data_IF_192684225341
#
_entry.id   IF_192684225341
#
_cell.length_a   1.000
_cell.length_b   1.000
_cell.length_c   1.000
_cell.angle_alpha   90.00
_cell.angle_beta   90.00
_cell.angle_gamma   90.00
#
_symmetry.space_group_name_H-M   'P 1'
#
loop_
_entity.id
_entity.type
_entity.pdbx_description
1 polymer ?
#
# COMPACT_ATOMS: atom_id res chain seq x y z
N UNK A 1 -1.52 -8.27 -2.18
CA UNK A 1 -2.54 -6.94 -1.36
C UNK A 1 -3.55 -8.08 -0.41
N UNK A 2 -4.39 -7.72 0.28
CA UNK A 2 -5.28 -8.21 0.93
C UNK A 2 -6.37 -7.57 0.76
N UNK A 3 -7.71 -8.99 0.80
CA UNK A 3 -8.84 -8.91 0.97
C UNK A 3 -9.52 -8.88 1.96
N UNK A 4 -10.65 -7.81 1.70
CA UNK A 4 -11.80 -7.97 3.50
C UNK A 4 -13.03 -9.13 2.98
N UNK A 5 -12.84 -10.24 3.86
CA UNK A 5 -13.99 -10.73 3.23
C UNK A 5 -15.33 -10.70 4.43
N UNK A 6 -16.58 -10.96 3.86
CA UNK A 6 -17.57 -11.30 4.46
C UNK A 6 -17.71 -12.83 4.93
N UNK A 7 -18.80 -12.65 6.13
CA UNK A 7 -18.73 -14.42 6.29
C UNK A 7 -19.75 -14.99 5.67
N UNK A 8 -18.59 -16.20 5.18
CA UNK A 8 -18.94 -16.93 3.63
C UNK A 8 -18.14 -17.00 2.39
N UNK A 9 -17.78 -15.64 2.54
CA UNK A 9 -16.78 -15.32 1.13
C UNK A 9 -16.02 -14.47 1.28
N UNK A 10 -15.02 -14.66 0.76
CA UNK A 10 -13.24 -14.29 0.59
C UNK A 10 -12.90 -12.81 0.52
N UNK A 11 -14.11 -12.42 -0.84
CA UNK A 11 -14.12 -10.59 -1.05
C UNK A 11 -14.84 -10.00 -0.11
N UNK A 12 -15.93 -10.36 0.26
CA UNK A 12 -16.75 -9.38 0.51
C UNK A 12 -18.26 -8.81 -0.45
N UNK A 13 -17.43 -9.12 -1.71
CA UNK A 13 -18.30 -8.41 -2.57
C UNK A 13 -19.66 -9.25 -2.92
N UNK A 14 -20.39 -10.10 -1.89
CA UNK A 14 -21.55 -10.64 -1.95
C UNK A 14 -22.48 -9.89 -0.81
N UNK A 15 -21.98 -8.50 -0.44
CA UNK A 15 -23.11 -7.78 0.42
C UNK A 15 -23.02 -6.31 -0.19
N UNK A 16 -22.30 -6.40 -1.49
CA UNK A 16 -23.09 -5.30 -2.17
C UNK A 16 -23.97 -5.48 -3.11
N UNK A 17 -24.65 -4.08 -3.66
CA UNK A 17 -25.19 -3.89 -4.41
C UNK A 17 -24.88 -4.68 -5.77
N UNK A 18 -26.13 -5.46 -6.80
CA UNK A 18 -25.38 -6.29 -7.54
C UNK A 18 -24.49 -5.72 -9.24
N UNK A 19 -24.75 -4.64 -9.02
CA UNK A 19 -24.06 -3.55 -10.33
C UNK A 19 -22.73 -3.90 -9.58
N UNK A 20 -22.15 -3.59 -8.32
CA UNK A 20 -20.90 -3.35 -7.71
C UNK A 20 -20.56 -4.25 -7.43
N UNK A 21 -20.85 -5.59 -7.01
CA UNK A 21 -20.83 -6.67 -6.70
C UNK A 21 -20.04 -7.43 -8.23
N UNK A 22 -20.80 -6.85 -9.14
CA UNK A 22 -20.35 -7.75 -10.43
C UNK A 22 -18.81 -7.14 -11.06
N UNK A 23 -18.60 -6.43 -10.64
CA UNK A 23 -17.08 -5.04 -10.82
C UNK A 23 -16.07 -5.54 -9.70
N UNK A 24 -16.43 -5.86 -8.42
CA UNK A 24 -15.56 -5.87 -7.79
C UNK A 24 -15.23 -8.21 -8.19
N UNK A 25 -15.93 -8.39 -8.38
CA UNK A 25 -15.72 -9.99 -9.54
C UNK A 25 -14.94 -10.27 -10.32
N UNK A 26 -15.02 -9.20 -11.51
CA UNK A 26 -14.56 -8.95 -12.47
C UNK A 26 -12.82 -8.79 -12.17
N UNK A 27 -12.35 -8.40 -11.24
CA UNK A 27 -11.12 -7.72 -10.87
C UNK A 27 -10.00 -8.99 -10.31
N UNK A 28 -10.56 -10.09 -10.08
CA UNK A 28 -9.99 -11.32 -9.44
C UNK A 28 -10.72 -12.73 -9.17
N UNK A 29 -10.77 -13.62 -9.81
CA UNK A 29 -11.22 -14.25 -9.09
C UNK A 29 -11.17 -15.18 -7.93
N UNK A 30 -11.92 -15.56 -6.80
CA UNK A 30 -11.90 -15.87 -5.03
C UNK A 30 -10.96 -16.86 -4.80
N UNK A 31 -10.98 -18.45 -6.10
CA UNK A 31 -10.14 -19.41 -6.10
C UNK A 31 -8.39 -18.96 -6.20
N UNK A 32 -8.25 -18.11 -7.09
CA UNK A 32 -7.06 -17.67 -6.68
C UNK A 32 -6.39 -17.04 -5.93
N UNK A 33 -7.02 -16.37 -4.54
CA UNK A 33 -6.37 -15.78 -3.73
C UNK A 33 -5.50 -16.84 -2.86
N UNK A 34 -4.59 -16.51 -3.06
CA UNK A 34 -3.20 -16.60 -1.92
C UNK A 34 -4.21 -16.79 -0.36
N UNK A 35 -3.38 -17.47 0.51
CA UNK A 35 -3.98 -17.19 2.38
C UNK A 35 -3.56 -16.04 2.75
N UNK A 36 -2.14 -15.28 2.37
CA UNK A 36 -1.86 -14.10 2.84
C UNK A 36 -3.17 -13.08 2.07
N UNK A 37 -3.27 -13.05 0.75
CA UNK A 37 -4.18 -12.36 0.24
C UNK A 37 -5.69 -12.09 1.47
N UNK A 38 -6.12 -13.57 1.54
CA UNK A 38 -7.17 -13.22 2.52
C UNK A 38 -6.90 -12.92 4.23
N UNK A 39 -7.76 -11.19 4.15
CA UNK A 39 -7.69 -11.15 5.10
C UNK A 39 -8.56 -11.30 6.55
N UNK A 40 -7.77 -11.25 7.54
CA UNK A 40 -8.00 -12.20 8.73
C UNK A 40 -9.40 -11.78 9.14
N UNK A 41 -10.46 -12.79 9.56
CA UNK A 41 -11.40 -12.83 10.29
C UNK A 41 -11.83 -12.41 11.79
N UNK A 42 -10.47 -13.07 12.67
CA UNK A 42 -10.37 -13.07 13.73
C UNK A 42 -8.61 -12.76 14.29
N UNK A 43 -8.69 -12.57 15.92
CA UNK A 43 -7.46 -11.55 16.69
C UNK A 43 -6.73 -12.86 16.56
N UNK A 44 -7.09 -14.23 16.39
CA UNK A 44 -6.00 -15.47 16.90
C UNK A 44 -5.61 -15.50 15.21
N UNK A 45 -6.22 -15.33 13.99
CA UNK A 45 -6.06 -15.56 12.99
C UNK A 45 -5.18 -14.58 12.36
N UNK A 46 -5.45 -13.29 13.14
CA UNK A 46 -4.02 -12.37 12.60
C UNK A 46 -3.21 -12.33 13.01
N UNK A 47 -2.61 -12.87 14.48
CA UNK A 47 -1.68 -13.24 15.07
C UNK A 47 -1.08 -14.23 13.79
N UNK A 48 -1.45 -15.03 13.73
CA UNK A 48 -0.61 -15.95 12.59
C UNK A 48 -0.34 -15.35 10.90
N UNK A 49 -1.26 -14.03 10.79
CA UNK A 49 -1.14 -13.66 9.25
C UNK A 49 -0.27 -12.51 9.51
N UNK A 50 -0.21 -11.66 10.34
CA UNK A 50 0.24 -10.22 10.48
C UNK A 50 1.01 -10.43 11.82
N UNK A 51 2.25 -9.25 11.89
CA UNK A 51 3.30 -8.97 13.09
C UNK A 51 3.42 -7.20 12.63
N UNK A 52 3.40 -6.81 13.89
CA UNK A 52 4.12 -5.27 14.31
C UNK A 52 5.53 -5.16 14.26
N UNK A 53 6.05 -4.41 13.30
CA UNK A 53 7.62 -4.35 13.08
C UNK A 53 7.51 -2.72 13.06
N UNK A 54 8.43 -2.11 13.64
CA UNK A 54 9.27 -0.94 13.85
C UNK A 54 9.73 -1.17 11.85
N UNK A 55 9.41 0.75 11.73
CA UNK A 55 9.98 1.24 10.66
C UNK A 55 11.75 1.17 10.56
N UNK A 56 12.14 0.96 9.80
CA UNK A 56 13.47 1.27 10.06
C UNK A 56 13.92 2.53 9.96
N UNK A 57 13.15 3.57 8.78
CA UNK A 57 14.14 4.83 8.70
C UNK A 57 12.67 5.65 8.74
N UNK A 58 11.51 5.63 9.87
CA UNK A 58 10.26 6.40 10.30
C UNK A 58 10.76 7.96 9.97
N UNK A 59 9.61 8.81 8.54
CA UNK A 59 9.68 10.03 8.16
C UNK A 59 8.95 10.54 9.52
N UNK A 60 8.47 9.89 10.67
CA UNK A 60 8.05 10.83 11.95
C UNK A 60 8.03 9.70 12.80
N UNK A 61 8.46 10.20 14.03
CA UNK A 61 8.95 9.37 15.27
C UNK A 61 7.58 8.85 15.51
N UNK A 62 6.42 9.02 15.48
CA UNK A 62 5.23 9.01 15.81
C UNK A 62 4.06 7.80 14.79
N UNK A 63 5.40 7.82 13.48
CA UNK A 63 4.69 6.69 12.91
C UNK A 63 5.93 5.69 12.81
N UNK A 64 6.44 5.28 13.68
CA UNK A 64 7.31 4.37 14.32
C UNK A 64 7.10 3.07 14.07
N UNK A 65 5.77 2.45 13.55
CA UNK A 65 5.19 0.83 13.56
C UNK A 65 4.62 0.66 12.57
N UNK A 66 4.49 -0.40 11.67
CA UNK A 66 4.04 -0.92 10.26
C UNK A 66 3.88 -2.23 10.66
N UNK A 67 2.20 -2.85 10.57
CA UNK A 67 2.05 -3.56 9.96
C UNK A 67 2.11 -4.49 9.15
N UNK A 68 3.06 -5.90 9.22
CA UNK A 68 3.87 -6.39 8.01
C UNK A 68 3.71 -7.56 7.96
N UNK A 69 3.63 -8.18 7.11
CA UNK A 69 3.15 -9.87 6.89
C UNK A 69 3.74 -10.74 7.24
N UNK A 70 3.24 -11.71 8.51
CA UNK A 70 4.31 -12.73 8.54
C UNK A 70 4.80 -13.74 7.85
N UNK A 71 3.65 -14.47 7.10
CA UNK A 71 3.89 -15.52 6.09
C UNK A 71 4.40 -15.15 4.54
N UNK A 72 5.11 -14.94 3.95
CA UNK A 72 5.01 -14.98 2.98
C UNK A 72 5.16 -16.29 1.92
N UNK A 73 4.71 -16.66 0.88
CA UNK A 73 4.90 -17.47 0.17
C UNK A 73 6.59 -17.54 -0.25
N UNK A 74 7.53 -17.94 0.11
CA UNK A 74 8.91 -18.45 -0.50
C UNK A 74 9.60 -17.36 -1.72
N UNK A 75 11.20 -17.68 -1.87
CA UNK A 75 11.99 -18.13 -0.69
C UNK A 75 12.65 -15.97 -0.75
N UNK A 76 11.81 -15.10 -0.12
CA UNK A 76 12.27 -13.66 -0.61
C UNK A 76 13.65 -13.29 0.77
N UNK A 77 14.13 -12.13 0.33
CA UNK A 77 15.55 -12.13 1.01
C UNK A 77 15.28 -12.16 2.98
N UNK A 78 15.99 -12.61 3.59
CA UNK A 78 15.79 -12.68 4.27
C UNK A 78 15.43 -11.41 5.88
N UNK A 79 15.65 -10.49 5.18
CA UNK A 79 15.96 -8.94 5.38
C UNK A 79 14.51 -7.96 5.22
N UNK A 80 13.80 -8.08 4.44
CA UNK A 80 12.62 -7.35 3.84
C UNK A 80 11.33 -7.29 4.75
N UNK A 81 11.08 -6.00 4.97
CA UNK A 81 9.49 -6.02 5.37
C UNK A 81 8.28 -5.61 4.17
N UNK A 82 7.08 -6.63 4.88
CA UNK A 82 6.05 -6.13 3.55
C UNK A 82 5.04 -5.52 4.30
N UNK A 83 5.08 -4.41 4.47
CA UNK A 83 3.75 -3.93 4.63
C UNK A 83 2.16 -4.79 4.17
N UNK A 84 1.70 -4.46 4.97
CA UNK A 84 -0.10 -4.87 4.95
C UNK A 84 -0.64 -3.90 4.32
N UNK A 85 -0.78 -4.34 2.88
CA UNK A 85 -1.95 -3.41 2.00
C UNK A 85 -3.33 -4.26 1.91
N UNK A 86 -4.35 -3.10 2.48
CA UNK A 86 -5.35 -4.03 2.18
C UNK A 86 -6.62 -3.26 0.99
N UNK A 87 -7.07 -3.73 -0.02
CA UNK A 87 -8.33 -3.26 -0.79
C UNK A 87 -9.73 -2.91 -0.22
N UNK A 88 -9.97 -1.48 -0.49
CA UNK A 88 -11.24 -1.27 0.13
C UNK A 88 -12.17 -0.37 -0.59
N UNK A 89 -13.33 -0.68 -0.89
CA UNK A 89 -14.46 -0.29 -1.26
C UNK A 89 -15.46 0.86 -0.75
N UNK A 90 -15.79 2.04 -1.33
CA UNK A 90 -16.70 2.45 -0.76
C UNK A 90 -16.89 3.44 -1.81
N UNK A 91 -17.95 4.55 -1.34
CA UNK A 91 -18.04 5.98 -1.70
C UNK A 91 -17.07 7.33 -1.90
N UNK A 92 -16.65 8.27 -2.35
CA UNK A 92 -16.01 9.06 -2.46
C UNK A 92 -17.08 10.17 -1.66
N UNK A 93 -16.42 10.85 -0.54
CA UNK A 93 -17.53 11.32 0.51
C UNK A 93 -16.71 13.09 0.29
N UNK A 94 -15.33 13.19 0.84
CA UNK A 94 -14.53 14.29 0.65
C UNK A 94 -13.12 13.89 0.06
N UNK A 95 -12.57 14.65 -0.88
CA UNK A 95 -11.43 14.43 -1.02
C UNK A 95 -10.16 15.81 -1.65
N UNK A 96 -8.77 15.49 -1.51
CA UNK A 96 -7.78 16.29 -1.60
C UNK A 96 -7.12 15.48 -2.22
N UNK A 97 -7.15 15.35 -3.35
CA UNK A 97 -5.92 13.60 -3.74
C UNK A 97 -4.96 14.58 -5.09
N UNK A 98 -5.15 15.89 -5.43
CA UNK A 98 -3.92 15.98 -6.17
C UNK A 98 -2.73 16.35 -5.86
N UNK A 99 -2.00 16.48 -6.81
CA UNK A 99 -0.36 16.14 -6.86
C UNK A 99 -0.02 16.64 -5.48
N UNK A 100 -0.29 18.08 -5.03
CA UNK A 100 0.04 18.42 -3.89
C UNK A 100 -0.34 18.67 -2.68
N UNK A 101 -1.51 18.15 -2.87
CA UNK A 101 -3.13 18.00 -2.32
C UNK A 101 -3.65 19.28 -1.06
N UNK A 102 -3.38 19.54 -0.24
CA UNK A 102 -3.75 20.93 0.24
C UNK A 102 -2.72 21.87 0.42
N UNK A 103 -1.33 21.74 -0.30
CA UNK A 103 -0.49 22.56 -0.15
C UNK A 103 -0.44 23.45 -1.17
N UNK A 104 -0.64 25.06 -0.84
CA UNK A 104 -0.85 26.01 -1.92
C UNK A 104 0.52 26.89 -2.03
N UNK A 105 1.93 26.27 -2.17
CA UNK A 105 3.17 27.25 -2.01
C UNK A 105 3.78 27.45 -1.45
N UNK A 106 2.99 27.63 -0.19
CA UNK A 106 3.87 28.11 1.15
C UNK A 106 4.94 26.85 1.61
N UNK A 107 5.99 27.14 1.43
CA UNK A 107 7.44 26.36 2.14
C UNK A 107 6.99 26.77 3.98
N UNK A 108 6.35 27.34 4.22
CA UNK A 108 6.20 26.67 6.16
C UNK A 108 5.30 26.26 6.38
N UNK A 109 4.55 25.25 5.34
CA UNK A 109 3.08 24.77 5.43
C UNK A 109 3.37 23.31 5.10
N UNK A 110 4.85 23.13 4.29
CA UNK A 110 5.23 21.72 3.86
C UNK A 110 4.77 20.53 5.04
N UNK A 111 5.27 20.75 5.99
CA UNK A 111 5.39 19.68 6.85
C UNK A 111 3.57 19.30 7.30
N UNK A 112 3.08 19.94 6.80
CA UNK A 112 1.47 19.75 6.92
C UNK A 112 0.45 19.40 5.78
N UNK A 113 1.18 19.64 4.54
CA UNK A 113 0.75 19.05 3.28
C UNK A 113 0.32 17.43 3.17
N UNK A 114 -1.04 17.51 2.93
CA UNK A 114 -1.41 16.20 2.92
C UNK A 114 -2.33 15.98 1.64
N UNK A 115 -2.17 15.15 0.91
CA UNK A 115 -3.62 14.41 0.10
C UNK A 115 -4.29 13.78 1.39
N UNK A 116 -5.95 13.87 1.33
CA UNK A 116 -6.50 12.87 2.01
C UNK A 116 -8.04 13.12 1.29
N UNK A 117 -8.67 11.76 1.86
CA UNK A 117 -9.89 11.45 1.46
C UNK A 117 -10.67 10.84 2.37
N UNK A 118 -12.17 10.90 2.16
CA UNK A 118 -12.63 10.01 3.23
C UNK A 118 -13.67 8.94 2.37
N UNK A 119 -14.05 7.98 2.81
CA UNK A 119 -15.32 6.92 2.17
C UNK A 119 -16.18 6.89 2.95
N UNK A 120 -17.12 6.80 2.37
CA UNK A 120 -18.58 6.80 3.25
C UNK A 120 -19.39 4.99 2.20
N UNK A 121 -20.96 4.78 3.08
CA UNK A 121 -21.23 3.44 2.57
C UNK A 121 -22.21 4.25 1.36
N UNK A 122 -23.08 5.17 1.78
CA UNK A 122 -24.55 5.99 0.22
C UNK A 122 -25.24 5.23 0.37
N UNK A 123 -26.00 4.41 1.77
CA UNK A 123 -26.63 2.95 1.68
C UNK A 123 -26.16 1.80 1.83
N UNK A 124 -25.33 1.23 1.51
CA UNK A 124 -24.58 0.17 1.48
C UNK A 124 -24.24 -0.20 2.95
N UNK A 125 -24.72 -0.14 3.76
CA UNK A 125 -24.44 -0.32 5.15
C UNK A 125 -23.91 -1.73 5.64
N UNK A 126 -24.43 -2.45 4.83
CA UNK A 126 -24.05 -4.04 5.66
C UNK A 126 -22.82 -4.56 4.91
N UNK A 127 -22.44 -3.97 3.62
CA UNK A 127 -20.99 -3.93 2.96
C UNK A 127 -19.98 -2.98 3.90
N UNK A 128 -20.31 -1.98 3.75
CA UNK A 128 -19.55 -1.04 4.62
C UNK A 128 -19.30 -1.29 6.12
N UNK A 129 -20.07 -1.80 6.93
CA UNK A 129 -20.05 -2.21 8.20
C UNK A 129 -19.20 -2.95 8.28
N UNK A 130 -19.44 -4.17 7.57
CA UNK A 130 -18.36 -5.47 7.22
C UNK A 130 -16.72 -4.71 7.13
N UNK A 131 -16.55 -4.21 5.99
CA UNK A 131 -15.49 -3.38 5.84
C UNK A 131 -14.53 -2.89 7.31
N UNK A 132 -15.54 -1.75 8.00
CA UNK A 132 -15.01 -1.40 9.17
C UNK A 132 -14.51 -2.37 10.01
N UNK A 133 -15.66 -3.29 10.88
CA UNK A 133 -15.24 -4.35 11.01
C UNK A 133 -13.96 -5.05 10.75
N UNK A 134 -13.60 -5.33 10.02
CA UNK A 134 -12.46 -6.00 9.82
C UNK A 134 -11.28 -5.23 10.32
N UNK A 135 -11.39 -3.87 9.90
CA UNK A 135 -10.69 -2.82 10.04
C UNK A 135 -10.09 -2.33 11.38
N UNK A 136 -11.28 -2.32 12.54
CA UNK A 136 -11.18 -2.89 13.97
C UNK A 136 -10.52 -3.34 14.21
N UNK A 137 -10.73 -4.67 13.63
CA UNK A 137 -9.87 -5.90 14.15
C UNK A 137 -8.59 -5.77 14.14
N UNK A 138 -8.29 -5.67 13.05
CA UNK A 138 -6.28 -4.79 12.74
C UNK A 138 -6.20 -3.65 14.15
N UNK A 139 -6.84 -2.66 14.48
CA UNK A 139 -7.00 -2.02 15.70
C UNK A 139 -6.79 -2.47 16.85
N UNK A 140 -7.90 -3.48 17.30
CA UNK A 140 -7.71 -4.42 18.33
C UNK A 140 -5.83 -5.11 18.58
N UNK A 141 -6.08 -6.06 17.64
CA UNK A 141 -4.40 -6.33 17.39
C UNK A 141 -3.83 -5.95 17.37
N UNK A 142 -3.22 -4.45 16.89
CA UNK A 142 -2.12 -3.60 16.95
C UNK A 142 -2.40 -2.93 18.70
N UNK A 143 -3.37 -3.07 18.77
CA UNK A 143 -3.71 -2.16 20.72
C UNK A 143 -2.63 -4.02 21.57
N UNK A 144 -3.40 -4.85 20.75
CA UNK A 144 -2.76 -6.07 22.19
C UNK A 144 -1.41 -6.27 22.08
N UNK A 145 -0.91 -5.93 20.46
CA UNK A 145 0.36 -6.46 20.65
C UNK A 145 1.42 -5.46 21.19
N UNK A 146 0.71 -3.90 20.68
CA UNK A 146 1.87 -3.15 21.49
C UNK A 146 1.10 -3.01 22.85
N UNK A 147 0.36 -3.20 23.13
CA UNK A 147 0.11 -2.74 24.80
C UNK A 147 -0.19 -1.69 24.45
N UNK A 148 -0.80 -0.91 24.16
CA UNK A 148 -1.32 0.35 23.94
C UNK A 148 -2.50 0.35 23.78
N UNK A 149 -3.53 0.91 24.74
CA UNK A 149 -4.71 0.88 25.24
C UNK A 149 -5.52 1.80 23.70
N UNK A 150 -6.28 1.26 22.63
CA UNK A 150 -6.98 1.89 21.25
C UNK A 150 -8.54 2.06 22.08
N UNK A 151 -9.16 2.74 21.80
CA UNK A 151 -10.62 2.56 21.57
C UNK A 151 -10.93 1.40 21.01
N UNK A 152 -11.67 0.22 21.21
CA UNK A 152 -12.30 -0.74 20.95
C UNK A 152 -13.14 -0.70 19.48
N UNK A 153 -13.58 0.35 18.87
CA UNK A 153 -14.06 1.28 17.84
C UNK A 153 -13.24 2.31 17.39
N UNK A 154 -12.50 2.23 16.26
CA UNK A 154 -11.64 3.36 15.26
C UNK A 154 -12.61 4.08 14.53
N UNK A 155 -13.46 3.17 13.80
CA UNK A 155 -14.01 3.33 12.44
C UNK A 155 -15.25 2.82 12.69
N UNK A 156 -16.43 4.17 12.62
CA UNK A 156 -17.70 3.47 13.04
C UNK A 156 -18.56 3.82 11.77
N UNK A 157 -18.13 5.30 11.01
CA UNK A 157 -19.66 5.62 9.99
C UNK A 157 -18.56 6.14 9.10
N UNK A 158 -17.84 6.37 9.06
CA UNK A 158 -17.03 7.15 8.05
C UNK A 158 -15.32 6.48 8.09
N UNK A 159 -14.88 6.47 7.21
CA UNK A 159 -13.06 5.97 6.76
C UNK A 159 -12.27 7.28 6.15
N UNK A 160 -11.66 8.32 6.99
CA UNK A 160 -10.50 9.05 6.64
C UNK A 160 -9.58 8.42 6.44
N UNK A 161 -8.91 9.18 5.30
CA UNK A 161 -7.66 8.39 4.80
C UNK A 161 -6.61 9.64 4.24
N UNK A 162 -5.06 9.60 4.67
CA UNK A 162 -4.45 10.60 4.34
C UNK A 162 -3.20 9.99 3.99
N UNK A 163 -2.25 10.82 3.26
CA UNK A 163 -1.25 10.77 3.00
C UNK A 163 -0.42 12.00 3.05
N UNK A 164 0.95 11.90 3.67
CA UNK A 164 2.12 13.35 3.75
C UNK A 164 2.25 13.51 1.64
N UNK A 165 2.00 15.05 1.26
CA UNK A 165 2.49 15.24 0.52
C UNK A 165 4.23 15.14 0.05
N UNK A 166 4.84 15.95 1.39
CA UNK A 166 6.18 16.08 1.61
C UNK A 166 6.71 14.82 2.82
N UNK A 167 7.30 14.41 2.57
CA UNK A 167 8.18 13.76 3.91
C UNK A 167 9.75 14.26 4.24
N UNK A 168 10.59 14.34 5.49
CA UNK A 168 11.35 14.91 5.78
C UNK A 168 12.80 14.12 5.74
N UNK A 169 13.18 14.27 4.45
CA UNK A 169 14.55 13.00 4.32
C UNK A 169 15.46 13.49 5.36
N UNK A 170 15.37 12.67 6.58
CA UNK A 170 16.67 12.95 7.60
C UNK A 170 18.11 12.08 8.01
N UNK A 171 18.11 11.71 6.56
CA UNK A 171 19.62 10.95 6.16
C UNK A 171 20.83 12.44 6.15
N UNK A 172 21.86 11.97 6.49
CA UNK A 172 22.95 13.13 7.17
C UNK A 172 23.09 13.78 5.65
N UNK A 173 23.54 15.03 5.83
CA UNK A 173 23.45 15.97 4.38
C UNK A 173 24.89 15.09 3.45
N UNK A 174 25.68 14.70 5.03
CA UNK A 174 27.00 13.92 4.13
C UNK A 174 26.96 13.17 2.92
N UNK A 175 25.59 11.99 3.81
CA UNK A 175 25.29 10.65 2.57
C UNK A 175 24.41 11.15 1.62
N UNK A 176 23.82 12.44 1.32
CA UNK A 176 23.34 13.09 0.48
C UNK A 176 23.63 13.86 -0.62
N UNK A 177 25.25 14.57 -0.01
CA UNK A 177 25.94 15.17 -1.31
C UNK A 177 26.99 13.92 -2.01
N UNK A 178 26.94 12.80 -1.50
CA UNK A 178 27.36 11.74 -2.73
C UNK A 178 26.16 11.45 -3.63
N UNK A 179 25.16 11.40 -3.33
CA UNK A 179 23.87 11.06 -3.87
C UNK A 179 23.39 11.87 -4.86
N UNK A 180 23.69 13.21 -4.12
CA UNK A 180 23.50 14.24 -4.76
C UNK A 180 24.45 14.89 -6.19
N UNK A 181 25.49 14.24 -6.11
CA UNK A 181 26.68 14.12 -6.93
C UNK A 181 26.64 12.63 -7.74
N UNK A 182 26.25 11.50 -7.63
CA UNK A 182 26.16 11.00 -8.26
C UNK A 182 24.75 10.69 -9.38
N UNK A 183 23.35 11.23 -8.62
CA UNK A 183 22.39 12.14 -9.60
C UNK A 183 22.64 13.34 -9.91
N UNK A 184 23.12 12.88 -10.96
CA UNK A 184 23.49 14.75 -11.85
C UNK A 184 21.91 14.98 -12.40
N UNK A 185 21.76 16.49 -11.15
CA UNK A 185 20.43 17.06 -11.12
C UNK A 185 19.45 16.83 -11.60
N UNK A 186 18.52 16.29 -11.93
CA UNK A 186 17.26 16.56 -12.87
C UNK A 186 16.97 18.38 -13.27
N UNK A 187 18.06 18.93 -14.09
CA UNK A 187 17.59 20.40 -14.74
C UNK A 187 15.93 20.15 -14.78
N UNK A 188 15.40 20.40 -13.05
CA UNK A 188 14.24 21.40 -13.80
C UNK A 188 14.24 22.17 -14.84
N UNK A 189 13.72 21.96 -15.78
CA UNK A 189 13.74 22.64 -16.94
C UNK A 189 12.42 23.37 -17.02
N UNK A 190 12.60 24.71 -16.55
CA UNK A 190 11.76 25.45 -15.96
C UNK A 190 11.32 26.11 -17.53
N UNK A 191 10.42 25.11 -18.28
CA UNK A 191 9.79 25.60 -19.50
C UNK A 191 8.76 26.51 -19.21
N UNK A 192 8.86 28.22 -19.92
CA UNK A 192 7.58 28.93 -19.63
C UNK A 192 6.44 27.94 -19.23
N UNK A 193 6.14 27.13 -19.81
CA UNK A 193 4.58 26.39 -19.59
C UNK A 193 4.27 25.89 -17.93
N UNK A 194 5.90 25.73 -17.21
CA UNK A 194 5.61 25.78 -15.92
C UNK A 194 5.63 26.37 -14.68
N UNK A 195 5.80 27.75 -15.24
CA UNK A 195 5.84 29.39 -14.51
C UNK A 195 4.78 29.11 -13.45
N UNK A 196 3.77 28.45 -13.39
CA UNK A 196 2.50 28.27 -12.62
C UNK A 196 3.10 26.84 -11.44
N UNK A 197 3.87 26.01 -11.75
CA UNK A 197 3.85 25.10 -10.57
C UNK A 197 4.99 26.22 -9.39
N UNK A 198 4.33 25.70 -8.05
CA UNK A 198 5.15 26.41 -7.08
C UNK A 198 6.83 25.83 -6.89
N UNK A 199 7.44 26.41 -6.23
CA UNK A 199 8.68 26.16 -6.10
C UNK A 199 8.94 25.02 -5.28
N UNK A 200 9.00 23.50 -5.69
CA UNK A 200 9.13 23.02 -4.55
C UNK A 200 9.66 22.88 -3.56
N UNK A 201 9.15 22.55 -2.07
CA UNK A 201 10.10 22.94 -0.92
C UNK A 201 11.67 22.42 -0.82
N UNK A 202 12.55 22.71 -0.98
CA UNK A 202 13.85 22.51 -0.84
C UNK A 202 14.19 21.55 0.58
N UNK A 203 15.92 20.94 0.79
CA UNK A 203 16.47 20.53 1.33
C UNK A 203 15.69 20.79 2.88
N UNK A 204 14.74 20.33 3.88
CA UNK A 204 14.82 18.50 3.96
C UNK A 204 13.92 17.76 3.66
N UNK A 205 12.93 18.15 2.58
CA UNK A 205 11.63 18.38 2.39
C UNK A 205 11.88 17.01 1.02
N UNK A 206 10.97 16.23 1.28
CA UNK A 206 11.23 14.90 -0.52
C UNK A 206 9.80 15.42 -0.69
N UNK A 207 9.11 14.90 -2.07
CA UNK A 207 7.91 15.04 -2.32
C UNK A 207 7.59 13.37 -2.81
N UNK A 208 6.43 13.15 -1.79
CA UNK A 208 6.17 11.58 -2.25
C UNK A 208 5.65 11.17 -3.42
N UNK A 209 6.07 11.99 -4.63
CA UNK A 209 5.14 11.39 -5.58
C UNK A 209 3.66 12.12 -5.71
N UNK A 210 2.81 11.50 -7.55
CA UNK A 210 1.61 11.96 -7.36
C UNK A 210 0.84 10.66 -6.67
N UNK A 211 -0.55 10.61 -6.81
CA UNK A 211 -1.25 9.89 -6.43
C UNK A 211 -1.62 9.03 -7.62
N UNK A 212 -1.66 7.90 -8.20
CA UNK A 212 -1.85 6.73 -9.43
C UNK A 212 -3.34 6.57 -9.16
N UNK A 213 -3.97 7.87 -10.33
CA UNK A 213 -5.51 7.31 -9.98
C UNK A 213 -5.68 6.70 -11.49
N UNK A 214 -6.61 5.61 -11.40
CA UNK A 214 -7.06 4.76 -12.52
C UNK A 214 -8.39 5.16 -12.78
N UNK A 215 -8.97 4.82 -13.40
CA UNK A 215 -10.57 4.71 -14.37
C UNK A 215 -10.92 3.46 -14.94
N UNK A 216 -11.71 2.56 -14.49
CA UNK A 216 -12.34 1.86 -15.05
C UNK A 216 -13.57 1.89 -15.79
N UNK A 217 -13.11 1.49 -17.19
CA UNK A 217 -14.02 1.61 -18.39
C UNK A 217 -14.74 0.44 -18.63
N UNK A 218 -15.41 0.74 -19.32
CA UNK A 218 -17.11 0.08 -19.53
C UNK A 218 -16.52 -1.41 -19.87
N UNK A 219 -15.42 -1.77 -20.81
CA UNK A 219 -14.79 -3.03 -20.92
C UNK A 219 -14.30 -3.27 -20.04
N UNK A 220 -13.75 -2.97 -18.74
CA UNK A 220 -12.94 -3.08 -17.79
C UNK A 220 -11.69 -2.97 -17.43
N UNK A 221 -11.01 -2.22 -18.94
CA UNK A 221 -9.81 -1.71 -18.91
C UNK A 221 -9.54 -0.66 -18.10
N UNK A 222 -7.93 -0.50 -17.20
CA UNK A 222 -8.12 0.10 -16.15
C UNK A 222 -7.01 1.11 -17.22
N UNK A 223 -7.22 2.41 -17.36
CA UNK A 223 -6.31 3.36 -17.35
C UNK A 223 -6.27 4.42 -16.44
N UNK A 224 -4.99 4.93 -16.70
CA UNK A 224 -4.60 6.39 -15.96
C UNK A 224 -5.52 7.12 -16.00
N UNK A 225 -6.34 8.22 -15.00
CA UNK A 225 -6.79 9.05 -15.02
C UNK A 225 -6.55 10.41 -13.88
N UNK A 226 -7.43 11.60 -14.00
CA UNK A 226 -7.26 12.76 -13.31
C UNK A 226 -7.81 13.00 -11.91
N UNK A 227 -7.59 14.03 -10.75
CA UNK A 227 -8.36 14.03 -9.78
C UNK A 227 -9.53 14.81 -10.14
N UNK A 228 -9.48 15.89 -11.19
CA UNK A 228 -10.60 16.52 -11.91
C UNK A 228 -11.86 15.79 -12.22
N UNK A 229 -11.58 14.48 -12.57
CA UNK A 229 -12.72 13.35 -13.18
C UNK A 229 -13.27 13.28 -11.78
N UNK A 230 -12.94 13.05 -10.67
CA UNK A 230 -13.59 12.54 -9.15
C UNK A 230 -14.60 13.70 -8.83
N UNK A 231 -15.85 12.71 -8.74
CA UNK A 231 -17.15 13.44 -7.79
C UNK A 231 -17.10 12.44 -6.73
N UNK A 232 -18.03 13.24 -5.61
CA UNK A 232 -18.82 13.08 -4.33
C UNK A 232 -19.63 11.81 -4.70
N UNK A 233 -19.61 10.68 -4.71
CA UNK A 233 -20.45 9.79 -4.77
C UNK A 233 -20.14 8.70 -5.48
N UNK A 234 -18.58 8.38 -6.69
CA UNK A 234 -18.24 7.75 -7.11
C UNK A 234 -17.93 7.13 -5.86
N UNK A 235 -17.87 5.86 -7.02
CA UNK A 235 -17.46 4.18 -6.12
C UNK A 235 -15.88 4.18 -6.53
N UNK A 236 -15.45 3.91 -5.65
CA UNK A 236 -14.00 3.71 -6.01
C UNK A 236 -13.33 2.11 -4.98
N UNK A 237 -12.31 1.86 -5.71
CA UNK A 237 -11.25 0.61 -4.86
C UNK A 237 -10.09 1.59 -4.63
N UNK A 238 -10.13 1.44 -3.44
CA UNK A 238 -8.33 1.71 -2.96
C UNK A 238 -7.70 0.98 -2.05
N UNK A 239 -6.26 0.87 -2.29
CA UNK A 239 -5.80 0.21 -1.56
C UNK A 239 -5.30 1.25 -0.50
N UNK A 240 -4.89 0.91 0.46
CA UNK A 240 -4.73 1.44 1.65
C UNK A 240 -3.32 0.46 2.34
N UNK A 241 -2.91 0.95 3.46
CA UNK A 241 -1.41 0.83 4.02
C UNK A 241 -2.45 0.99 5.28
N UNK A 242 -1.57 0.59 6.40
CA UNK A 242 -1.72 0.88 7.63
C UNK A 242 -0.31 1.30 8.63
N UNK A 243 -0.69 2.94 8.74
CA UNK A 243 0.21 3.41 9.69
C UNK A 243 -0.21 3.90 10.90
N UNK A 244 0.45 3.37 11.70
CA UNK A 244 0.48 3.31 13.61
C UNK A 244 0.45 4.74 14.29
N UNK A 245 -0.33 5.80 14.25
CA UNK A 245 0.25 7.06 14.59
C UNK A 245 -0.21 7.41 16.32
N UNK A 246 1.06 7.06 17.48
CA UNK A 246 1.31 6.73 18.57
C UNK A 246 1.68 8.47 18.48
N UNK A 247 0.72 8.99 19.52
CA UNK A 247 0.88 10.41 20.15
C UNK A 247 0.77 10.29 21.61
N UNK A 248 2.03 10.63 22.09
CA UNK A 248 2.13 10.62 23.69
C UNK A 248 1.89 12.23 24.19
N UNK A 249 1.21 12.28 24.95
CA UNK A 249 0.79 13.25 25.34
C UNK A 249 1.24 13.72 26.38
N UNK A 250 2.15 13.92 27.01
CA UNK A 250 3.50 14.15 27.90
C UNK A 250 2.37 15.46 29.35
N UNK A 251 1.47 16.06 28.79
CA UNK A 251 1.00 17.71 29.70
C UNK A 251 0.02 17.29 30.22
N UNK A 252 -1.11 15.93 29.93
CA UNK A 252 -2.51 16.42 30.94
C UNK A 252 -2.54 15.23 31.68
N UNK A 253 -3.11 14.83 32.63
CA UNK A 253 -3.53 13.79 34.10
C UNK A 253 -4.44 12.94 32.58
N UNK A 254 -4.63 12.89 31.34
CA UNK A 254 -5.06 12.15 30.36
C UNK A 254 -4.17 11.14 29.55
N UNK A 255 -4.65 9.83 29.75
CA UNK A 255 -4.16 8.91 29.22
C UNK A 255 -2.91 8.81 28.25
N UNK A 256 -2.19 8.42 27.31
CA UNK A 256 -1.50 8.41 26.19
C UNK A 256 -2.42 8.08 25.48
N UNK A 257 -2.89 9.02 24.27
CA UNK A 257 -3.89 8.58 23.07
C UNK A 257 -3.60 7.93 22.10
N UNK A 258 -2.88 6.35 21.67
CA UNK A 258 -2.77 6.04 20.47
C UNK A 258 -4.22 6.14 19.18
N UNK A 259 -3.70 6.25 18.23
CA UNK A 259 -4.63 6.54 17.28
C UNK A 259 -4.13 5.20 15.70
N UNK A 260 -4.93 4.80 15.31
CA UNK A 260 -4.57 4.46 14.01
C UNK A 260 -4.89 5.00 13.06
N UNK A 261 -3.89 5.08 12.24
CA UNK A 261 -4.20 5.91 10.91
C UNK A 261 -4.09 5.12 9.55
N UNK A 262 -5.41 5.16 8.90
CA UNK A 262 -4.96 4.05 7.44
C UNK A 262 -4.56 5.37 6.53
N UNK A 263 -3.22 4.22 5.61
CA UNK A 263 -2.41 5.70 4.91
C UNK A 263 -3.55 5.33 3.65
N UNK A 264 -3.17 6.71 2.84
CA UNK A 264 -3.60 6.32 1.35
C UNK A 264 -2.21 5.46 1.01
N UNK A 265 -2.31 4.38 0.31
CA UNK A 265 -1.94 3.99 -0.71
C UNK A 265 -1.31 4.29 -1.85
N UNK A 266 -0.70 4.69 -2.60
CA UNK A 266 -0.58 5.66 -4.27
C UNK A 266 -1.52 5.25 -5.18
N UNK A 267 -2.26 4.27 -4.79
CA UNK A 267 -3.42 3.40 -5.87
C UNK A 267 -4.92 3.77 -5.61
N UNK A 268 -5.64 4.67 -6.56
CA UNK A 268 -7.26 4.60 -6.09
C UNK A 268 -7.72 4.31 -7.56
N UNK A 269 -8.43 3.34 -7.73
CA UNK A 269 -9.46 2.95 -8.90
C UNK A 269 -10.63 3.81 -8.79
N UNK A 270 -10.83 4.60 -9.29
CA UNK A 270 -12.52 5.20 -9.55
C UNK A 270 -13.25 4.24 -11.02
N UNK A 271 -14.75 3.92 -10.46
CA UNK A 271 -15.32 2.92 -11.07
C UNK A 271 -16.50 4.15 -10.93
N UNK A 272 -16.53 4.35 -12.82
CA UNK A 272 -17.44 5.17 -13.26
C UNK A 272 -18.38 4.31 -12.84
N UNK A 273 -19.19 4.88 -12.06
CA UNK A 273 -20.63 4.67 -11.97
C UNK A 273 -21.24 4.66 -13.38
N UNK A 274 -22.49 3.54 -13.55
CA UNK A 274 -22.74 3.68 -14.88
C UNK A 274 -23.99 4.50 -15.18
N UNK A 275 -23.54 5.91 -15.34
CA UNK A 275 -24.50 6.35 -16.09
C UNK A 275 -24.69 6.11 -17.47
N UNK A 276 -26.11 6.86 -17.81
CA UNK A 276 -26.69 5.75 -18.74
C UNK A 276 -25.95 6.26 -19.94
N UNK A 277 -24.82 5.85 -20.69
CA UNK A 277 -24.40 6.29 -21.68
C UNK A 277 -24.43 6.62 -23.16
N UNK A 278 -24.09 7.59 -23.61
CA UNK A 278 -23.91 8.23 -25.31
C UNK A 278 -22.47 7.69 -25.72
N UNK A 279 -22.08 8.51 -27.01
CA UNK A 279 -20.99 7.69 -26.93
C UNK A 279 -19.77 8.68 -27.41
N UNK A 280 -18.50 8.81 -27.01
CA UNK A 280 -17.22 8.74 -28.11
C UNK A 280 -16.17 8.21 -27.50
N UNK A 281 -15.23 8.11 -28.15
CA UNK A 281 -13.78 7.31 -28.62
C UNK A 281 -12.35 8.04 -28.27
N UNK A 282 -11.24 6.88 -28.44
CA UNK A 282 -10.27 6.51 -27.91
C UNK A 282 -8.85 7.53 -28.16
N UNK A 283 -7.57 6.81 -27.66
CA UNK A 283 -6.23 6.74 -27.34
C UNK A 283 -5.28 7.46 -26.97
N UNK A 284 -4.33 7.46 -26.95
CA UNK A 284 -3.10 6.06 -26.98
C UNK A 284 -1.88 6.61 -25.72
N UNK A 285 -1.12 5.67 -24.89
CA UNK A 285 -0.24 5.15 -23.76
C UNK A 285 0.94 6.53 -24.32
N UNK A 286 1.43 5.80 -22.57
CA UNK A 286 2.97 4.88 -22.69
C UNK A 286 3.60 4.79 -21.37
N UNK A 287 4.66 3.69 -21.16
CA UNK A 287 5.02 2.68 -20.19
C UNK A 287 6.23 3.70 -18.86
N UNK A 288 6.74 2.89 -18.07
CA UNK A 288 6.48 2.06 -16.57
C UNK A 288 7.25 2.49 -15.40
N UNK A 289 7.17 1.99 -14.42
CA UNK A 289 8.17 1.69 -13.37
C UNK A 289 7.69 0.59 -11.91
N UNK A 290 8.11 -0.53 -11.55
CA UNK A 290 7.35 -1.49 -11.46
C UNK A 290 7.61 -1.65 -9.39
N UNK A 291 5.98 -1.97 -9.32
CA UNK A 291 5.96 -2.58 -7.79
C UNK A 291 5.74 -3.81 -7.97
N UNK A 292 5.98 -4.64 -6.72
CA UNK A 292 5.31 -5.71 -6.66
C UNK A 292 3.86 -6.25 -6.95
N UNK A 293 3.30 -6.65 -8.44
CA UNK A 293 2.13 -7.01 -8.84
C UNK A 293 2.03 -8.42 -9.20
N UNK A 294 0.70 -9.27 -8.42
CA UNK A 294 0.36 -10.71 -8.66
C UNK A 294 -0.90 -10.46 -9.69
N UNK A 295 -0.05 -9.98 -11.10
CA UNK A 295 -0.70 -10.43 -11.99
C UNK A 295 0.21 -10.83 -13.42
N UNK A 296 0.67 -12.20 -13.54
CA UNK A 296 0.25 -12.94 -14.51
C UNK A 296 1.24 -14.81 -14.31
N UNK A 297 0.29 -15.78 -14.42
CA UNK A 297 0.66 -16.66 -14.71
C UNK A 297 1.02 -16.42 -16.28
N UNK A 298 2.61 -16.94 -16.41
CA UNK A 298 2.93 -17.20 -17.79
C UNK A 298 2.39 -18.48 -18.13
N UNK A 299 1.58 -18.28 -19.65
CA UNK A 299 0.98 -19.69 -20.08
C UNK A 299 2.77 -20.38 -21.07
N UNK A 300 2.71 -21.32 -21.13
CA UNK A 300 4.50 -21.79 -21.26
C UNK A 300 4.36 -22.48 -23.02
N UNK A 301 5.70 -21.72 -23.05
CA UNK A 301 5.93 -22.32 -24.53
C UNK A 301 6.83 -23.66 -24.29
N UNK A 302 6.84 -24.16 -25.29
CA UNK A 302 7.37 -25.40 -25.06
C UNK A 302 8.77 -25.48 -25.23
N UNK A 303 9.45 -26.14 -24.46
CA UNK A 303 11.09 -26.50 -24.45
C UNK A 303 10.69 -27.48 -25.43
N UNK A 304 11.67 -27.24 -26.97
CA UNK A 304 12.24 -28.62 -27.54
C UNK A 304 13.49 -28.80 -27.28
N UNK A 305 13.69 -29.93 -27.12
CA UNK A 305 15.33 -30.70 -27.26
C UNK A 305 15.63 -30.74 -28.37
N UNK A 306 17.30 -30.90 -27.92
CA UNK A 306 17.95 -31.93 -29.01
C UNK A 306 18.85 -32.35 -27.97
N UNK A 307 18.41 -33.88 -28.49
CA UNK A 307 19.74 -34.72 -27.78
C UNK A 307 20.93 -34.87 -27.74
N UNK A 308 21.70 -35.55 -27.01
CA UNK A 308 23.09 -36.17 -27.19
C UNK A 308 24.53 -35.61 -27.76
N UNK A 309 25.37 -35.72 -27.25
CA UNK A 309 26.42 -36.61 -27.04
C UNK A 309 27.25 -35.94 -25.98
N UNK A 310 28.06 -36.92 -24.82
CA UNK A 310 28.88 -38.07 -24.74
C UNK A 310 30.40 -37.73 -24.63
N UNK A 311 30.78 -38.58 -23.68
CA UNK A 311 31.93 -39.29 -23.34
C UNK A 311 32.96 -38.11 -22.63
N UNK A 312 33.54 -38.16 -21.40
CA UNK A 312 34.48 -38.62 -21.03
C UNK A 312 35.22 -38.77 -19.54
N UNK A 313 34.81 -39.83 -18.40
CA UNK A 313 35.89 -39.81 -17.33
C UNK A 313 37.15 -40.07 -17.74
N UNK A 314 37.95 -40.02 -16.85
CA UNK A 314 38.90 -40.83 -15.43
C UNK A 314 39.19 -39.68 -14.33
N UNK A 315 39.12 -40.20 -13.28
CA UNK A 315 39.51 -40.17 -11.91
C UNK A 315 41.12 -40.77 -12.28
N UNK A 316 41.95 -40.65 -11.15
CA UNK A 316 41.65 -40.05 -9.54
C UNK A 316 43.20 -39.59 -8.88
N UNK A 317 42.74 -39.17 -7.55
CA UNK A 317 43.96 -39.66 -6.39
C UNK A 317 44.66 -38.33 -6.12
N UNK A 318 44.39 -37.37 -5.17
CA UNK A 318 45.27 -38.01 -3.94
C UNK A 318 44.49 -36.22 -3.02
N UNK A 319 44.09 -37.13 -1.75
CA UNK A 319 44.79 -36.96 -0.29
C UNK A 319 44.80 -35.29 0.31
N UNK A 320 44.73 -35.48 1.40
CA UNK A 320 45.26 -35.07 2.87
C UNK A 320 44.05 -33.81 3.34
N UNK A 321 43.16 -34.28 4.19
CA UNK A 321 43.55 -34.16 5.91
C UNK A 321 43.67 -32.96 6.40
N UNK A 322 43.00 -32.22 7.12
CA UNK A 322 43.13 -31.60 8.33
C UNK A 322 41.53 -31.76 9.29
N UNK A 323 42.26 -32.24 10.56
CA UNK A 323 41.53 -32.00 11.75
C UNK A 323 41.60 -31.12 12.36
N UNK A 324 40.55 -30.40 13.14
CA UNK A 324 40.04 -29.90 14.73
C UNK A 324 38.91 -29.92 14.90
N UNK A 325 38.73 -30.86 15.95
CA UNK A 325 37.64 -30.87 17.32
C UNK A 325 37.75 -30.10 18.29
N UNK A 326 36.95 -29.71 19.43
CA UNK A 326 36.66 -28.81 20.19
C UNK A 326 36.35 -27.72 20.60
N UNK A 327 35.12 -27.24 21.06
CA UNK A 327 34.55 -27.97 22.31
C UNK A 327 34.95 -26.90 23.59
N UNK A 328 33.58 -25.95 24.26
CA UNK A 328 33.25 -26.20 25.54
C UNK A 328 34.16 -25.46 26.72
N UNK A 329 33.63 -24.17 27.32
CA UNK A 329 33.33 -24.04 28.79
C UNK A 329 32.53 -23.13 28.85
N UNK A 330 31.70 -23.40 29.95
CA UNK A 330 30.91 -23.04 30.63
C UNK A 330 31.26 -22.42 31.78
N UNK A 331 31.49 -20.77 32.43
CA UNK A 331 31.27 -20.69 33.59
C UNK A 331 30.66 -19.12 33.82
#
# INVERSE_FOLDING_TARGET
MSFLPSPGHLLGADLWADDLRSIIHGRRPIHELRQWECYPTSLCNMIEWAAMARHPSPPDRRRSHLLVYKTLPTPEPCNALYPVSVRIYGFLDRFCVGDFGNWNGDCTRTANAVQSLSLSSMGNSAAWRNQLDRLNLMASFASHVLKIPLPSIQFRHHLHMQRKVFTKNLKHPFELQEARDRLASPTQIVTPQNAHVPRLPEYPWQWSGPLEILEMGEDGNIMPSHEVLLSRGDFVEIDAEFDLVIILRLQSARPSQARICIMLSPRITAIAALQPTGPSLSAPSPTEVRRMRTDHVTEGLPDVFPSESSVHEPNPASSSQLVRRHSTSFL
#
